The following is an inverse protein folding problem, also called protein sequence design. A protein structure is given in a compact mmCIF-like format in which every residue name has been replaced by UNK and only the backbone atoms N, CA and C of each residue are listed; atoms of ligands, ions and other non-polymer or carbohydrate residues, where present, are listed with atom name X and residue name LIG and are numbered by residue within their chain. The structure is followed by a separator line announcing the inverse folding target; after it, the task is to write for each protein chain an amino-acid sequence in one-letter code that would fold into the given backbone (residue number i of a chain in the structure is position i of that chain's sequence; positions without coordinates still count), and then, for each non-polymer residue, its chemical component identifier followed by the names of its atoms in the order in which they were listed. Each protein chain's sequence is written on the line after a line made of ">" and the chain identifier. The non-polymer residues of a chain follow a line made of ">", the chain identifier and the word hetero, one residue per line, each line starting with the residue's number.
data_IF_964797766546
#
_entry.id   IF_964797766546
#
_cell.length_a   1.000
_cell.length_b   1.000
_cell.length_c   1.000
_cell.angle_alpha   90.00
_cell.angle_beta   90.00
_cell.angle_gamma   90.00
#
_symmetry.space_group_name_H-M   'P 1'
#
loop_
_entity.id
_entity.type
_entity.pdbx_description
1 polymer ?
#
# COMPACT_ATOMS: atom_id res chain seq x y z
N UNK A 1 14.28 -30.22 -10.19
CA UNK A 1 12.86 -30.24 -10.46
C UNK A 1 12.43 -29.22 -9.11
N UNK A 2 11.87 -28.24 -9.73
CA UNK A 2 11.06 -27.06 -9.04
C UNK A 2 9.74 -28.25 -8.24
N UNK A 3 9.12 -27.91 -6.59
CA UNK A 3 8.51 -28.04 -6.14
C UNK A 3 7.14 -27.33 -7.13
N UNK A 4 5.86 -27.93 -6.48
CA UNK A 4 4.58 -27.59 -6.54
C UNK A 4 4.44 -26.40 -6.43
N UNK A 5 5.28 -25.59 -5.15
CA UNK A 5 4.84 -23.88 -4.85
C UNK A 5 5.63 -23.19 -5.58
N UNK A 6 6.94 -23.89 -5.97
CA UNK A 6 7.81 -23.05 -7.05
C UNK A 6 6.69 -22.55 -8.65
N UNK A 7 6.08 -23.56 -8.66
CA UNK A 7 5.56 -23.58 -10.15
C UNK A 7 4.73 -22.97 -9.87
N UNK A 8 3.63 -22.59 -9.02
CA UNK A 8 2.92 -21.38 -8.24
C UNK A 8 3.00 -19.99 -8.93
N UNK A 9 3.43 -20.38 -8.15
CA UNK A 9 4.91 -18.75 -7.39
C UNK A 9 5.09 -18.17 -8.85
N UNK A 10 5.04 -19.41 -9.37
CA UNK A 10 6.21 -18.53 -10.79
C UNK A 10 4.74 -18.03 -12.18
N UNK A 11 3.91 -19.12 -12.12
CA UNK A 11 2.90 -19.23 -12.97
C UNK A 11 1.94 -17.40 -12.05
N UNK A 12 1.95 -17.20 -11.11
CA UNK A 12 1.82 -15.86 -10.24
C UNK A 12 2.34 -14.30 -11.06
N UNK A 13 3.37 -14.51 -10.71
CA UNK A 13 4.35 -13.66 -11.27
C UNK A 13 4.01 -13.56 -13.07
N UNK A 14 3.97 -14.20 -13.48
CA UNK A 14 3.94 -14.19 -15.25
C UNK A 14 2.28 -13.52 -14.98
N UNK A 15 1.24 -13.84 -14.40
CA UNK A 15 0.22 -12.83 -14.33
C UNK A 15 0.06 -11.56 -14.13
N UNK A 16 1.11 -11.26 -13.15
CA UNK A 16 1.53 -10.16 -12.77
C UNK A 16 1.84 -9.16 -13.61
N UNK A 17 3.15 -9.12 -14.38
CA UNK A 17 3.52 -9.03 -15.85
C UNK A 17 2.62 -8.92 -16.32
N UNK A 18 1.61 -9.50 -17.17
CA UNK A 18 0.53 -9.31 -17.69
C UNK A 18 -0.71 -8.42 -17.81
N UNK A 19 -0.65 -8.41 -15.51
CA UNK A 19 -1.20 -7.09 -15.13
C UNK A 19 -1.11 -5.52 -15.87
N UNK A 20 0.34 -5.65 -15.68
CA UNK A 20 1.47 -4.54 -15.87
C UNK A 20 1.06 -3.50 -17.70
N UNK A 21 0.72 -4.28 -18.06
CA UNK A 21 0.39 -4.12 -19.69
C UNK A 21 -0.98 -3.67 -19.73
N UNK A 22 -1.86 -4.00 -18.52
CA UNK A 22 -3.53 -3.68 -18.64
C UNK A 22 -3.71 -1.97 -18.99
N UNK A 23 -5.21 -2.03 -19.85
CA UNK A 23 -4.74 -0.49 -19.89
C UNK A 23 -6.52 -0.14 -18.74
N UNK A 24 -5.67 0.22 -17.66
CA UNK A 24 -6.33 0.44 -16.60
C UNK A 24 -7.33 1.19 -16.41
N UNK A 25 -7.25 1.94 -17.24
CA UNK A 25 -8.81 2.73 -17.46
C UNK A 25 -10.14 2.18 -18.10
N UNK A 26 -9.77 0.54 -18.93
CA UNK A 26 -11.07 -0.21 -19.46
C UNK A 26 -11.17 -1.15 -18.01
N UNK A 27 -10.26 -1.12 -17.03
CA UNK A 27 -11.04 -2.27 -16.27
C UNK A 27 -12.07 -1.62 -15.32
N UNK A 28 -13.15 -3.03 -15.21
CA UNK A 28 -14.00 -2.51 -14.44
C UNK A 28 -14.37 -3.43 -12.71
N UNK A 29 -14.44 -3.34 -12.05
CA UNK A 29 -15.02 -3.71 -10.74
C UNK A 29 -14.37 -5.31 -10.72
N UNK A 30 -15.26 -5.69 -11.51
CA UNK A 30 -14.58 -7.50 -11.06
C UNK A 30 -13.57 -7.54 -11.78
N UNK A 31 -13.11 -7.03 -12.85
CA UNK A 31 -11.69 -7.47 -13.15
C UNK A 31 -10.61 -7.08 -12.03
N UNK A 32 -11.05 -6.08 -11.21
CA UNK A 32 -9.69 -5.19 -9.99
C UNK A 32 -10.29 -6.06 -8.91
N UNK A 33 -11.24 -6.55 -8.66
CA UNK A 33 -11.65 -7.60 -7.29
C UNK A 33 -10.77 -9.19 -8.06
N UNK A 34 -10.79 -9.66 -9.09
CA UNK A 34 -9.82 -10.52 -9.61
C UNK A 34 -8.70 -10.38 -9.29
N UNK A 35 -8.31 -8.96 -9.49
CA UNK A 35 -6.41 -8.47 -9.53
C UNK A 35 -5.99 -8.42 -8.06
N UNK A 36 -7.22 -7.93 -7.07
CA UNK A 36 -6.85 -7.82 -5.54
C UNK A 36 -6.63 -9.39 -4.96
N UNK A 37 -7.79 -10.21 -5.38
CA UNK A 37 -7.38 -11.82 -5.09
C UNK A 37 -6.00 -12.29 -5.77
N UNK A 38 -6.03 -12.32 -6.82
CA UNK A 38 -4.63 -12.70 -7.34
C UNK A 38 -3.40 -11.97 -6.63
N UNK A 39 -2.99 -11.37 -6.69
CA UNK A 39 -2.06 -10.38 -6.07
C UNK A 39 -2.11 -10.54 -4.21
N UNK A 40 -2.93 -10.55 -3.42
CA UNK A 40 -2.82 -10.83 -2.13
C UNK A 40 -2.63 -11.71 -1.48
N UNK A 41 -3.18 -12.77 -2.54
CA UNK A 41 -3.68 -14.02 -1.68
C UNK A 41 -2.35 -14.98 -1.52
N UNK A 42 -1.26 -14.58 -2.70
CA UNK A 42 0.31 -15.32 -2.11
C UNK A 42 1.19 -14.10 -2.03
N UNK A 43 1.23 -12.85 -1.56
CA UNK A 43 1.64 -12.02 -1.61
C UNK A 43 3.30 -11.73 -0.38
N UNK A 44 2.63 -12.48 0.22
CA UNK A 44 3.74 -12.56 1.72
C UNK A 44 4.38 -14.37 1.17
N UNK A 45 4.14 -14.93 -0.06
CA UNK A 45 5.43 -15.90 0.28
C UNK A 45 5.69 -15.76 -1.11
N UNK A 46 5.85 -14.03 -1.60
CA UNK A 46 6.71 -13.71 -3.02
C UNK A 46 8.01 -13.54 -2.33
N UNK A 47 9.24 -13.56 -3.08
CA UNK A 47 10.52 -13.13 -2.65
C UNK A 47 10.27 -11.89 -2.79
N UNK A 48 11.25 -10.70 -1.63
CA UNK A 48 11.67 -9.83 -1.67
C UNK A 48 12.04 -8.98 -3.29
N UNK A 49 12.86 -9.53 -4.05
CA UNK A 49 13.11 -9.05 -5.31
C UNK A 49 12.19 -8.68 -6.09
N UNK A 50 11.26 -9.66 -6.33
CA UNK A 50 9.79 -9.48 -6.79
C UNK A 50 8.61 -8.23 -6.34
N UNK A 51 8.77 -8.15 -5.08
CA UNK A 51 8.21 -7.23 -4.25
C UNK A 51 8.91 -6.08 -5.04
N UNK A 52 9.81 -5.84 -5.01
CA UNK A 52 10.84 -4.59 -5.73
C UNK A 52 10.21 -4.28 -6.99
N UNK A 53 10.92 -5.51 -7.76
CA UNK A 53 10.36 -5.22 -9.46
C UNK A 53 9.23 -4.97 -9.81
N UNK A 54 8.10 -5.94 -9.27
CA UNK A 54 6.98 -6.36 -9.93
C UNK A 54 5.59 -5.41 -9.11
N UNK A 55 5.56 -5.81 -7.95
CA UNK A 55 4.84 -5.66 -6.84
C UNK A 55 4.70 -4.04 -6.40
N UNK A 56 5.65 -3.64 -6.49
CA UNK A 56 6.05 -1.82 -5.80
C UNK A 56 5.35 -1.10 -7.53
N UNK A 57 6.28 -1.45 -8.41
CA UNK A 57 5.78 -0.42 -9.31
C UNK A 57 4.42 -0.24 -10.02
N UNK A 58 4.33 -1.51 -9.58
CA UNK A 58 2.37 -1.97 -9.85
C UNK A 58 1.56 -1.18 -9.18
N UNK A 59 1.49 -0.85 -7.81
CA UNK A 59 1.10 -0.38 -6.83
C UNK A 59 1.24 1.41 -6.86
N UNK A 60 2.46 1.74 -7.08
CA UNK A 60 2.87 3.50 -7.61
C UNK A 60 2.00 3.49 -8.87
N UNK A 61 2.24 2.82 -10.07
CA UNK A 61 1.33 3.64 -11.23
C UNK A 61 -0.24 3.26 -10.84
N UNK A 62 -0.90 2.62 -9.93
CA UNK A 62 -2.28 2.55 -9.58
C UNK A 62 -2.66 3.77 -8.81
N UNK A 63 -1.31 4.51 -8.56
CA UNK A 63 -2.04 5.36 -6.99
C UNK A 63 -1.82 6.68 -8.19
N UNK A 64 -1.82 6.72 -9.25
CA UNK A 64 -1.75 7.75 -10.02
C UNK A 64 -3.25 8.63 -10.03
N UNK A 65 -2.81 9.93 -10.41
CA UNK A 65 -4.18 10.86 -9.98
C UNK A 65 -5.37 10.45 -10.96
N UNK A 66 -4.85 10.11 -12.71
CA UNK A 66 -5.94 9.79 -13.39
C UNK A 66 -6.28 8.24 -13.50
N UNK A 67 -6.06 7.15 -12.13
CA UNK A 67 -6.78 6.18 -11.97
C UNK A 67 -7.95 6.34 -11.45
N UNK A 68 -8.54 5.15 -11.91
CA UNK A 68 -9.93 4.76 -10.93
C UNK A 68 -9.63 4.62 -9.66
N UNK A 69 -10.55 4.85 -8.46
CA UNK A 69 -10.88 4.85 -7.61
C UNK A 69 -10.74 3.31 -6.37
N UNK A 70 -11.19 2.58 -7.22
CA UNK A 70 -10.59 1.26 -6.63
C UNK A 70 -9.41 0.83 -6.93
N UNK A 71 -8.78 1.29 -7.80
CA UNK A 71 -7.20 0.78 -8.39
C UNK A 71 -6.46 1.48 -7.12
N UNK A 72 -6.50 2.91 -6.81
CA UNK A 72 -5.89 3.74 -5.93
C UNK A 72 -6.38 2.79 -4.33
N UNK A 73 -7.35 2.23 -4.48
CA UNK A 73 -7.81 1.81 -3.18
C UNK A 73 -6.60 0.43 -2.61
N UNK A 74 -6.60 -0.32 -4.29
CA UNK A 74 -5.93 -1.80 -4.07
C UNK A 74 -4.52 -1.46 -4.07
N UNK A 75 -4.06 -0.21 -4.83
CA UNK A 75 -2.45 0.35 -4.27
C UNK A 75 -2.37 0.36 -2.86
N UNK A 76 -3.35 0.90 -1.99
CA UNK A 76 -3.07 1.43 -0.73
C UNK A 76 -2.88 -0.47 -0.12
N UNK A 77 -3.84 -1.07 -0.12
CA UNK A 77 -3.92 -2.45 0.21
C UNK A 77 -2.62 -3.11 0.19
N UNK A 78 -1.78 -3.25 -1.43
CA UNK A 78 -1.28 -3.55 -1.59
C UNK A 78 0.73 -3.02 -0.89
N UNK A 79 0.47 -1.67 -0.96
CA UNK A 79 1.57 -1.21 -0.05
C UNK A 79 1.59 -1.73 1.17
N UNK A 80 0.76 -1.25 2.24
CA UNK A 80 0.52 -1.81 3.64
C UNK A 80 0.96 -3.35 3.50
N UNK A 81 0.84 -4.29 2.83
CA UNK A 81 0.76 -5.61 3.25
C UNK A 81 2.13 -6.15 2.63
N UNK A 82 2.93 -5.16 1.71
CA UNK A 82 4.56 -5.60 1.06
C UNK A 82 5.30 -4.52 2.31
N UNK A 83 4.99 -3.24 3.24
CA UNK A 83 5.74 -2.89 3.50
C UNK A 83 6.22 -4.03 5.25
N UNK A 84 5.31 -4.95 5.20
CA UNK A 84 5.80 -5.72 6.23
C UNK A 84 6.81 -6.83 5.87
N UNK A 85 6.69 -6.56 4.78
CA UNK A 85 8.23 -7.80 3.83
C UNK A 85 9.45 -7.05 3.80
N UNK A 86 9.64 -5.64 4.10
CA UNK A 86 10.71 -4.18 3.16
C UNK A 86 11.04 -4.08 4.58
N UNK A 87 12.36 -4.58 4.67
CA UNK A 87 13.17 -4.08 5.86
C UNK A 87 14.38 -3.14 5.06
N UNK A 88 14.36 -2.51 3.91
CA UNK A 88 15.28 -1.68 3.32
C UNK A 88 14.59 -0.40 3.17
N UNK A 89 15.31 0.73 4.54
CA UNK A 89 14.54 2.00 4.88
C UNK A 89 14.81 2.86 3.53
N UNK A 90 15.65 2.58 2.77
CA UNK A 90 16.18 3.61 1.61
C UNK A 90 14.63 3.25 0.73
N UNK A 91 14.31 2.57 0.33
CA UNK A 91 13.47 2.06 -0.79
C UNK A 91 11.61 2.57 0.60
N UNK A 92 11.44 2.76 1.67
CA UNK A 92 10.67 3.15 2.31
C UNK A 92 10.32 4.15 2.23
N UNK A 93 11.60 4.97 2.30
CA UNK A 93 11.40 6.84 2.64
C UNK A 93 11.93 6.92 0.68
N UNK A 94 12.11 6.33 -0.30
CA UNK A 94 12.56 6.75 -1.55
C UNK A 94 11.34 6.59 -2.24
N UNK A 95 10.27 5.36 -2.21
CA UNK A 95 9.38 5.00 -2.93
C UNK A 95 7.68 5.11 -2.47
N UNK A 96 7.98 4.82 -0.88
CA UNK A 96 7.00 3.79 -0.20
C UNK A 96 6.24 5.44 0.33
N UNK A 97 7.53 6.27 0.76
CA UNK A 97 6.62 6.99 2.10
C UNK A 97 6.28 8.85 0.92
N UNK A 98 7.05 8.37 -0.14
CA UNK A 98 6.33 9.79 -0.86
C UNK A 98 4.75 9.81 -1.37
N UNK A 99 4.64 8.30 -1.92
CA UNK A 99 3.30 7.95 -2.31
C UNK A 99 2.33 7.66 -1.21
N UNK A 100 2.61 7.35 0.18
CA UNK A 100 1.96 7.63 0.88
C UNK A 100 1.07 8.86 1.26
N UNK A 101 2.28 9.66 1.69
CA UNK A 101 1.82 11.09 1.84
C UNK A 101 1.25 11.79 0.27
N UNK A 102 1.31 11.29 -0.86
CA UNK A 102 0.19 11.41 -2.22
C UNK A 102 -1.29 11.49 -2.20
N UNK A 103 -1.30 10.00 -1.69
CA UNK A 103 -2.69 9.33 -1.54
C UNK A 103 -3.52 9.89 0.05
N UNK A 104 -2.56 10.45 0.93
CA UNK A 104 -3.20 10.74 1.67
C UNK A 104 -3.95 12.28 1.54
N UNK A 105 -3.30 12.95 0.69
CA UNK A 105 -4.04 14.34 -0.03
C UNK A 105 -5.31 13.80 -1.45
N UNK A 106 -5.24 12.71 -1.34
CA UNK A 106 -6.49 12.13 -2.27
C UNK A 106 -7.70 13.19 -2.61
N UNK A 107 -8.15 13.39 -3.50
CA UNK A 107 -9.57 13.98 -3.26
C UNK A 107 -10.67 13.01 -3.02
N UNK A 108 -10.81 11.52 -2.54
CA UNK A 108 -11.50 10.79 -1.95
C UNK A 108 -11.44 10.38 -1.09
N UNK A 109 -12.58 10.32 0.10
CA UNK A 109 -12.28 10.31 1.47
C UNK A 109 -11.86 8.69 1.74
N UNK A 110 -12.46 8.37 0.66
CA UNK A 110 -12.07 6.55 1.17
C UNK A 110 -10.29 6.24 0.74
N UNK A 111 -9.95 6.61 -0.30
CA UNK A 111 -8.67 6.46 -0.77
C UNK A 111 -7.46 7.14 0.27
N UNK A 112 -7.97 8.38 1.35
CA UNK A 112 -7.21 8.88 2.36
C UNK A 112 -7.53 7.99 3.24
N UNK A 113 -8.37 7.59 3.76
CA UNK A 113 -8.82 6.76 5.01
C UNK A 113 -8.60 5.04 4.62
N UNK A 114 -8.08 5.09 3.58
CA UNK A 114 -7.18 3.35 3.07
C UNK A 114 -5.83 3.30 3.01
N UNK A 115 -5.25 4.42 3.06
CA UNK A 115 -3.68 4.68 2.97
C UNK A 115 -3.02 5.24 4.48
N UNK A 116 -4.53 5.87 4.99
CA UNK A 116 -4.53 6.14 6.28
C UNK A 116 -4.01 4.78 7.22
N UNK A 117 -4.94 4.06 7.24
CA UNK A 117 -5.00 2.80 7.79
C UNK A 117 -3.20 1.73 7.78
N UNK A 118 -2.36 2.14 6.61
CA UNK A 118 -1.41 1.04 5.95
C UNK A 118 -0.31 2.30 7.15
N UNK A 119 -0.35 3.15 8.05
CA UNK A 119 0.74 4.24 8.31
C UNK A 119 1.24 3.57 9.33
N UNK A 120 0.35 2.57 10.57
CA UNK A 120 1.26 1.77 11.78
C UNK A 120 2.54 1.05 11.14
N UNK A 121 2.40 0.48 9.28
CA UNK A 121 3.50 -0.51 8.89
C UNK A 121 4.59 0.67 8.75
N UNK A 122 4.29 1.41 8.04
CA UNK A 122 5.56 2.62 7.90
C UNK A 122 6.08 2.82 9.05
N UNK A 123 5.27 3.99 10.30
CA UNK A 123 6.36 4.30 11.37
C UNK A 123 6.84 3.43 12.12
N UNK A 124 6.94 1.93 11.95
CA UNK A 124 7.87 1.33 13.27
C UNK A 124 8.89 0.87 12.11
N UNK A 125 9.55 1.34 10.59
CA UNK A 125 10.11 0.94 9.97
C UNK A 125 11.15 2.07 9.57
N UNK A 126 10.64 3.37 9.52
CA UNK A 126 11.40 4.48 9.19
C UNK A 126 12.41 4.98 9.90
N UNK A 127 13.19 5.94 9.77
CA UNK A 127 14.20 7.27 10.83
C UNK A 127 12.94 8.23 11.37
N UNK A 128 13.87 8.81 12.20
CA UNK A 128 12.80 9.57 13.03
C UNK A 128 12.77 11.10 12.29
N UNK A 129 13.14 11.25 11.33
CA UNK A 129 12.77 12.30 10.30
C UNK A 129 11.30 12.19 9.46
N UNK A 130 11.32 10.88 9.04
CA UNK A 130 10.02 10.14 8.30
C UNK A 130 8.97 10.21 9.27
N UNK A 131 9.59 9.47 10.31
CA UNK A 131 8.52 9.59 11.27
C UNK A 131 7.74 10.54 11.58
N UNK A 132 8.50 11.42 12.21
CA UNK A 132 7.50 13.16 12.82
C UNK A 132 6.91 13.31 11.38
N UNK A 133 6.90 13.37 10.33
CA UNK A 133 6.44 13.79 8.89
C UNK A 133 5.29 12.79 8.53
N UNK A 134 5.36 11.52 8.95
CA UNK A 134 3.89 10.57 8.73
C UNK A 134 3.02 10.98 10.42
N UNK A 135 3.63 11.16 11.71
CA UNK A 135 3.10 11.83 12.44
C UNK A 135 1.99 13.17 12.45
N UNK A 136 2.67 14.26 11.70
CA UNK A 136 2.04 15.25 11.38
C UNK A 136 1.08 15.34 10.58
N UNK A 137 1.39 14.38 9.36
CA UNK A 137 0.17 13.66 8.44
C UNK A 137 -1.12 13.33 9.03
N UNK A 138 -0.67 12.45 10.23
CA UNK A 138 -1.91 11.50 11.26
C UNK A 138 -2.74 12.78 11.46
N UNK A 139 -1.96 14.38 12.29
CA UNK A 139 -2.45 15.40 12.90
C UNK A 139 -3.65 15.80 11.82
N UNK A 140 -3.10 16.14 10.60
CA UNK A 140 -3.56 16.33 9.42
C UNK A 140 -4.70 15.74 9.62
N UNK A 141 -4.62 14.63 9.18
CA UNK A 141 -6.09 13.64 8.90
C UNK A 141 -6.82 13.59 10.00
N UNK A 142 -6.62 13.63 11.29
CA UNK A 142 -7.30 13.94 12.45
C UNK A 142 -8.61 15.20 12.25
N UNK A 143 -8.39 16.11 11.28
CA UNK A 143 -8.86 17.11 11.12
C UNK A 143 -9.84 17.12 10.10
N UNK A 144 -9.48 15.95 9.26
CA UNK A 144 -10.00 15.92 7.71
C UNK A 144 -11.57 16.14 8.06
N UNK A 145 -11.77 16.50 6.99
CA UNK A 145 -13.47 17.00 6.64
C UNK A 145 -14.27 15.45 6.79
N UNK A 146 -14.03 14.75 6.80
CA UNK A 146 -14.28 13.14 6.20
C UNK A 146 -14.47 12.80 7.61
N UNK A 147 -15.65 12.48 8.21
CA UNK A 147 -15.49 11.71 9.18
C UNK A 147 -14.63 10.33 8.98
N UNK A 148 -14.98 9.37 7.93
CA UNK A 148 -14.33 8.30 7.84
C UNK A 148 -12.68 8.34 7.67
N UNK A 149 -12.41 9.53 6.95
CA UNK A 149 -10.87 9.45 7.18
C UNK A 149 -10.20 9.87 8.82
N UNK A 150 -11.56 11.04 9.72
CA UNK A 150 -11.17 11.19 11.21
C UNK A 150 -11.28 9.54 11.90
N UNK A 151 -12.11 8.72 11.69
CA UNK A 151 -12.13 7.12 12.12
C UNK A 151 -11.06 6.94 11.99
N UNK A 152 -10.51 6.29 10.86
CA UNK A 152 -9.35 5.50 10.32
C UNK A 152 -7.82 6.44 11.36
N UNK A 153 -8.15 7.78 11.24
CA UNK A 153 -6.44 8.06 12.44
C UNK A 153 -7.07 7.33 13.90
N UNK A 154 -8.09 6.96 14.45
CA UNK A 154 -9.08 6.36 15.36
C UNK A 154 -8.24 4.97 15.03
N UNK A 155 -8.33 4.03 14.57
CA UNK A 155 -7.99 2.54 14.23
C UNK A 155 -6.56 2.61 14.36
N UNK A 156 -5.70 3.92 13.31
CA UNK A 156 -3.90 3.66 13.74
C UNK A 156 -4.04 3.94 14.77
N UNK A 157 -3.77 4.89 15.64
CA UNK A 157 -3.97 5.43 16.94
C UNK A 157 -3.97 4.10 18.11
N UNK A 158 -5.05 3.14 18.10
CA UNK A 158 -5.11 2.07 18.69
C UNK A 158 -4.11 0.92 18.27
N UNK A 159 -4.09 0.57 17.20
CA UNK A 159 -2.96 -0.41 16.43
C UNK A 159 -1.34 0.26 16.41
N UNK A 160 -1.12 1.52 16.58
CA UNK A 160 -0.13 1.95 17.17
C UNK A 160 0.13 2.42 18.29
N UNK A 161 -0.64 2.31 19.51
CA UNK A 161 -0.46 1.94 20.76
C UNK A 161 1.10 2.11 21.33
N UNK A 162 1.47 0.77 20.73
CA UNK A 162 2.77 0.19 21.67
C UNK A 162 4.03 1.18 20.96
N UNK A 163 3.79 2.00 20.10
CA UNK A 163 4.28 2.75 19.13
C UNK A 163 4.89 4.40 19.70
N UNK A 164 3.77 4.68 19.35
CA UNK A 164 3.45 6.10 19.69
C UNK A 164 3.04 7.01 21.06
N UNK A 165 3.39 5.97 21.83
CA UNK A 165 2.98 6.23 23.65
C UNK A 165 4.76 5.44 24.32
N UNK A 166 5.22 5.39 23.54
CA UNK A 166 6.41 5.23 24.59
C UNK A 166 7.69 6.29 25.09
N UNK A 167 7.51 6.74 26.07
CA UNK A 167 8.34 7.22 26.76
C UNK A 167 9.77 6.78 27.08
#
# INVERSE_FOLDING_TARGET
>A
MMNSEDEKINSHLQHINLIQSLNVAKLDDDHINFIEDLILKDLNSICIQNIYHMILPLALSWAEYDSPVKLKLLSCKILGESISNIDDTLVLQRDILPITQYLLQDTQPEVRSSVCRQLPSLLCKVDQLSENLLLTSLLDAAQDNSAQVRCAVLDVLIDSEPYIFKE
#
